data_IF_103487020198
#
_entry.id   IF_103487020198
#
_cell.length_a   1.000
_cell.length_b   1.000
_cell.length_c   1.000
_cell.angle_alpha   90.00
_cell.angle_beta   90.00
_cell.angle_gamma   90.00
#
_symmetry.space_group_name_H-M   'P 1'
#
loop_
_entity.id
_entity.type
_entity.pdbx_description
1 polymer ?
#
# COMPACT_ATOMS: atom_id res chain seq x y z
N UNK A 1 11.89 -16.71 15.76
CA UNK A 1 11.82 -15.38 15.12
C UNK A 1 11.36 -15.80 13.99
N UNK A 2 11.01 -14.61 13.09
CA UNK A 2 10.77 -14.78 11.71
C UNK A 2 11.25 -13.02 11.62
N UNK A 3 11.23 -12.83 10.27
CA UNK A 3 11.72 -11.48 9.93
C UNK A 3 10.84 -11.32 8.54
N UNK A 4 10.38 -10.33 8.84
CA UNK A 4 9.35 -9.50 7.58
C UNK A 4 10.27 -8.26 7.17
N UNK A 5 9.53 -8.42 6.07
CA UNK A 5 10.40 -6.85 4.73
C UNK A 5 9.91 -6.91 3.62
N UNK A 6 10.16 -6.06 2.79
CA UNK A 6 9.44 -5.35 1.35
C UNK A 6 8.15 -5.16 0.94
N UNK A 7 7.29 -5.34 1.76
CA UNK A 7 6.00 -4.95 1.68
C UNK A 7 5.99 -4.63 3.55
N UNK A 8 4.42 -3.64 3.53
CA UNK A 8 4.34 -2.99 5.02
C UNK A 8 3.24 -4.87 5.33
N UNK A 9 3.56 -4.73 7.05
CA UNK A 9 2.87 -6.47 7.38
C UNK A 9 1.91 -5.36 8.13
N UNK A 10 0.93 -6.03 7.71
CA UNK A 10 -0.33 -5.97 9.11
C UNK A 10 0.36 -5.96 9.97
N UNK A 11 -0.53 -4.79 10.93
CA UNK A 11 -0.36 -4.50 12.36
C UNK A 11 -0.75 -5.78 13.72
N UNK A 12 -2.43 -5.58 13.17
CA UNK A 12 -2.86 -6.61 13.91
C UNK A 12 -2.25 -7.96 13.99
N UNK A 13 -2.08 -8.20 12.60
CA UNK A 13 -1.63 -10.09 11.96
C UNK A 13 -0.31 -9.86 13.12
N UNK A 14 0.91 -8.94 13.06
CA UNK A 14 2.20 -8.81 13.80
C UNK A 14 1.81 -8.81 15.03
N UNK A 15 0.87 -8.64 15.46
CA UNK A 15 0.67 -8.49 17.57
C UNK A 15 -0.12 -9.99 17.45
N UNK A 16 -0.75 -10.56 16.71
CA UNK A 16 -1.63 -11.52 16.51
C UNK A 16 -0.22 -12.91 16.63
N UNK A 17 0.91 -12.74 16.05
CA UNK A 17 1.82 -13.72 16.09
C UNK A 17 2.71 -13.74 17.29
N UNK A 18 2.66 -12.06 17.44
CA UNK A 18 3.95 -12.09 18.79
C UNK A 18 3.41 -12.43 20.14
N UNK A 19 1.76 -12.22 20.39
CA UNK A 19 0.60 -12.73 21.46
C UNK A 19 0.85 -14.44 21.71
N UNK A 20 1.04 -14.76 20.02
CA UNK A 20 1.13 -16.52 20.20
C UNK A 20 2.82 -17.20 20.66
N UNK A 21 3.07 -15.89 20.80
CA UNK A 21 4.78 -16.45 21.22
C UNK A 21 6.05 -16.74 20.11
N UNK A 22 5.38 -16.15 19.08
CA UNK A 22 6.36 -16.44 17.64
C UNK A 22 6.76 -15.06 17.31
N UNK A 23 7.81 -14.33 17.47
CA UNK A 23 8.57 -12.90 17.75
C UNK A 23 8.71 -13.12 15.94
N UNK A 24 7.89 -11.91 15.87
CA UNK A 24 8.13 -11.39 14.13
C UNK A 24 8.97 -9.74 14.35
N UNK A 25 9.51 -9.65 13.45
CA UNK A 25 10.53 -8.67 13.50
C UNK A 25 10.28 -8.47 11.47
N UNK A 26 10.19 -6.58 11.74
CA UNK A 26 10.21 -6.11 10.86
C UNK A 26 11.02 -5.40 10.03
N UNK A 27 11.54 -5.18 9.46
CA UNK A 27 12.76 -4.25 8.30
C UNK A 27 12.70 -3.58 6.90
N UNK A 28 12.73 -2.79 6.96
CA UNK A 28 12.77 -1.59 5.81
C UNK A 28 13.86 -1.64 4.92
N UNK A 29 14.26 -1.26 3.56
CA UNK A 29 15.87 -1.38 2.96
C UNK A 29 14.57 -1.46 1.66
N UNK A 30 16.27 -0.98 0.86
CA UNK A 30 15.78 -1.24 -0.69
C UNK A 30 16.72 -1.67 -1.15
N UNK A 31 17.12 -2.25 -2.33
CA UNK A 31 18.12 -2.65 -3.45
C UNK A 31 19.26 -1.33 -3.51
N UNK A 32 18.86 -0.34 -3.38
CA UNK A 32 19.85 0.85 -3.21
C UNK A 32 20.56 1.03 -1.40
N UNK A 33 19.79 0.12 -0.85
CA UNK A 33 20.57 0.52 0.64
C UNK A 33 21.12 -1.12 1.18
N UNK A 34 20.78 -1.58 -0.15
CA UNK A 34 21.75 -3.35 0.39
C UNK A 34 21.39 -3.85 0.89
N UNK A 35 19.71 -4.09 1.36
CA UNK A 35 19.42 -4.62 2.54
C UNK A 35 19.08 -3.83 3.63
N UNK A 36 18.52 -4.11 4.77
CA UNK A 36 17.79 -3.44 5.82
C UNK A 36 18.52 -2.12 5.96
N UNK A 37 18.00 -0.79 6.07
CA UNK A 37 18.43 0.51 6.55
C UNK A 37 17.87 0.78 7.69
N UNK A 38 16.81 0.13 8.05
CA UNK A 38 15.84 0.41 9.52
C UNK A 38 15.33 -0.91 9.75
N UNK A 39 15.31 -1.62 10.93
CA UNK A 39 15.15 -2.83 11.71
C UNK A 39 14.31 -3.09 12.94
N UNK A 40 13.71 -3.70 13.39
CA UNK A 40 12.80 -3.80 14.54
C UNK A 40 14.20 -4.38 15.42
N UNK A 41 14.48 -3.85 16.80
CA UNK A 41 15.47 -4.02 17.46
C UNK A 41 15.05 -4.92 18.64
N UNK A 42 16.02 -6.56 18.53
CA UNK A 42 15.45 -7.61 19.19
C UNK A 42 15.60 -7.56 20.73
N UNK A 43 14.36 -7.91 21.28
CA UNK A 43 14.16 -7.73 22.73
C UNK A 43 13.62 -6.35 22.91
N UNK A 44 13.06 -5.94 22.20
CA UNK A 44 12.72 -4.35 22.75
C UNK A 44 11.13 -4.58 23.16
N UNK A 45 10.61 -3.60 23.45
CA UNK A 45 8.95 -3.48 23.04
C UNK A 45 8.55 -3.02 21.74
N UNK A 46 7.36 -3.89 21.46
CA UNK A 46 6.68 -3.71 20.04
C UNK A 46 6.11 -2.35 19.92
N UNK A 47 7.02 -2.05 18.75
CA UNK A 47 5.79 -0.87 18.13
C UNK A 47 5.27 -1.12 16.70
N UNK A 48 3.93 -1.44 17.12
CA UNK A 48 3.38 -1.51 16.14
C UNK A 48 3.03 -0.42 15.21
N UNK A 49 3.24 -1.26 13.98
CA UNK A 49 3.50 -0.02 12.45
C UNK A 49 4.51 0.45 12.06
N UNK A 50 5.63 -0.29 13.18
CA UNK A 50 6.81 0.61 12.74
C UNK A 50 7.84 -0.37 12.02
N UNK A 51 8.01 -0.01 11.16
CA UNK A 51 9.49 -0.63 10.75
C UNK A 51 11.34 -0.71 11.33
N UNK A 52 11.03 -0.28 12.85
CA UNK A 52 12.31 -0.43 13.30
C UNK A 52 12.70 0.85 13.93
N UNK A 53 14.02 1.10 14.15
CA UNK A 53 14.66 2.11 14.18
C UNK A 53 16.26 1.78 13.05
N UNK A 54 17.16 2.88 13.11
CA UNK A 54 18.27 2.38 11.85
C UNK A 54 19.15 1.57 12.26
N UNK A 55 19.31 0.64 10.68
CA UNK A 55 19.96 -0.19 11.23
C UNK A 55 21.60 0.40 11.67
N UNK A 56 23.08 -0.43 12.36
CA UNK A 56 23.88 -0.06 12.61
C UNK A 56 24.59 0.14 11.75
N UNK A 57 24.98 1.45 11.03
CA UNK A 57 25.66 2.13 10.00
C UNK A 57 25.18 3.09 9.10
N UNK A 58 23.79 3.10 9.13
CA UNK A 58 22.95 3.84 8.38
C UNK A 58 22.49 4.79 9.43
N UNK A 59 22.09 6.35 9.04
CA UNK A 59 21.30 7.19 9.32
C UNK A 59 20.18 7.80 8.21
N UNK A 60 19.22 7.96 9.29
CA UNK A 60 17.53 7.85 8.84
C UNK A 60 17.14 9.74 9.21
N UNK A 61 16.62 10.21 7.99
CA UNK A 61 15.93 11.48 8.83
C UNK A 61 14.58 11.62 7.74
N UNK A 62 14.04 12.53 8.55
CA UNK A 62 12.40 12.69 7.16
C UNK A 62 13.06 14.36 6.85
N UNK A 63 12.66 14.39 5.42
CA UNK A 63 12.72 15.71 4.42
C UNK A 63 11.92 16.41 4.92
N UNK A 64 11.59 17.86 4.53
CA UNK A 64 10.44 18.96 4.93
C UNK A 64 9.33 18.26 4.38
N UNK A 65 9.57 17.58 3.18
CA UNK A 65 8.24 17.27 2.10
C UNK A 65 7.99 15.59 2.59
N UNK A 66 8.48 15.73 4.05
CA UNK A 66 8.06 13.70 4.33
C UNK A 66 8.41 12.71 4.44
N UNK A 67 9.77 12.89 2.82
CA UNK A 67 10.17 12.20 2.37
C UNK A 67 11.14 11.62 3.43
N UNK A 68 11.77 10.06 3.05
CA UNK A 68 12.54 9.28 4.26
C UNK A 68 13.81 9.23 3.35
N UNK A 69 15.15 9.97 3.81
CA UNK A 69 16.34 10.13 3.70
C UNK A 69 17.48 9.32 4.26
N UNK A 70 18.07 8.33 3.51
CA UNK A 70 19.06 7.64 4.01
C UNK A 70 20.31 8.23 3.81
N UNK A 71 21.61 7.93 4.89
CA UNK A 71 22.75 7.50 4.63
C UNK A 71 23.62 7.17 5.45
N UNK A 72 24.33 6.13 4.70
CA UNK A 72 25.08 4.98 5.10
C UNK A 72 26.41 4.68 4.21
N UNK A 73 27.27 3.30 4.35
CA UNK A 73 28.09 2.95 4.11
C UNK A 73 27.40 1.58 2.54
N UNK A 74 26.41 1.16 2.87
CA UNK A 74 26.35 0.31 2.36
C UNK A 74 24.67 0.92 1.27
N UNK A 75 25.09 2.41 1.25
CA UNK A 75 23.92 3.16 0.33
C UNK A 75 24.98 2.69 -1.22
N UNK A 76 24.14 2.53 -1.76
CA UNK A 76 24.90 2.22 -3.61
C UNK A 76 25.52 3.41 -3.88
N UNK A 77 26.55 3.47 -4.77
CA UNK A 77 27.41 4.72 -4.90
C UNK A 77 26.22 5.61 -6.40
N UNK A 78 25.96 4.63 -7.30
CA UNK A 78 25.17 5.21 -8.37
C UNK A 78 24.48 4.09 -9.24
N UNK A 79 23.45 4.05 -10.01
CA UNK A 79 22.46 3.39 -11.18
C UNK A 79 24.16 3.28 -12.17
N UNK A 80 23.85 1.80 -12.61
CA UNK A 80 24.58 1.67 -13.95
C UNK A 80 24.13 2.48 -14.97
N UNK A 81 25.41 2.94 -15.76
CA UNK A 81 24.87 3.58 -16.89
C UNK A 81 23.51 4.70 -16.93
N UNK A 82 23.53 5.02 -15.69
CA UNK A 82 22.19 6.09 -15.61
C UNK A 82 22.53 7.15 -14.57
N UNK A 83 23.30 8.34 -14.64
CA UNK A 83 23.95 9.48 -14.14
C UNK A 83 22.64 10.14 -13.82
N UNK A 84 21.91 10.29 -14.85
CA UNK A 84 20.72 11.38 -14.14
C UNK A 84 19.59 11.10 -12.97
N UNK A 85 19.48 9.50 -13.45
CA UNK A 85 19.17 9.37 -11.81
C UNK A 85 19.81 8.96 -10.85
N UNK A 86 20.90 9.21 -10.99
CA UNK A 86 21.71 9.13 -9.57
C UNK A 86 21.84 10.34 -9.25
N UNK A 87 21.93 11.00 -9.78
CA UNK A 87 21.99 12.98 -9.57
C UNK A 87 20.56 13.61 -9.10
N UNK A 88 19.60 13.45 -9.23
CA UNK A 88 17.87 12.93 -8.94
C UNK A 88 18.08 11.86 -7.57
N UNK A 89 18.30 11.12 -7.37
CA UNK A 89 18.65 10.44 -5.85
C UNK A 89 19.30 11.00 -4.81
N UNK A 90 20.14 11.53 -4.83
CA UNK A 90 20.78 12.47 -3.62
C UNK A 90 20.90 13.76 -3.49
N UNK A 91 20.30 14.06 -2.55
CA UNK A 91 20.83 15.84 -1.84
C UNK A 91 21.67 15.85 -2.05
N UNK A 92 22.05 17.21 -2.10
CA UNK A 92 23.49 17.70 -2.37
C UNK A 92 24.28 17.62 -1.20
N UNK A 93 23.82 17.28 -0.02
CA UNK A 93 24.57 17.29 1.22
C UNK A 93 24.88 15.01 1.33
N UNK A 94 24.55 14.82 0.56
CA UNK A 94 24.73 13.51 -0.05
C UNK A 94 24.15 12.12 0.93
N UNK A 95 22.64 12.40 1.06
CA UNK A 95 21.85 12.05 1.53
C UNK A 95 20.71 11.05 0.15
N UNK A 96 20.64 9.50 0.19
CA UNK A 96 19.74 9.24 -1.02
C UNK A 96 18.84 9.02 -0.26
N UNK A 97 17.39 9.56 -1.34
CA UNK A 97 16.47 10.15 -1.23
C UNK A 97 15.19 9.08 -1.80
N UNK A 98 14.92 8.26 -1.35
CA UNK A 98 14.42 6.78 -1.22
C UNK A 98 12.73 6.85 -1.94
N UNK A 99 12.01 7.98 -2.18
CA UNK A 99 10.66 7.85 -2.54
C UNK A 99 9.95 7.57 -2.06
N UNK A 100 9.72 6.98 -0.50
CA UNK A 100 9.02 6.61 0.66
C UNK A 100 8.94 7.73 1.24
N UNK A 101 7.58 8.20 1.96
CA UNK A 101 7.59 8.53 2.77
C UNK A 101 7.26 8.23 4.23
N UNK A 102 7.49 9.16 5.17
CA UNK A 102 7.19 8.59 6.88
C UNK A 102 7.55 9.28 7.67
N UNK A 103 7.50 8.81 8.93
CA UNK A 103 7.62 9.77 10.24
C UNK A 103 8.86 9.20 11.14
N UNK A 104 9.64 9.91 11.82
CA UNK A 104 10.43 9.25 12.62
C UNK A 104 9.74 9.82 14.39
N UNK A 105 9.37 8.97 15.22
CA UNK A 105 9.18 8.95 16.63
C UNK A 105 10.63 9.41 17.93
N UNK A 106 9.66 10.07 18.72
CA UNK A 106 10.96 10.86 19.78
C UNK A 106 11.47 9.57 20.13
N UNK A 107 11.47 8.40 19.90
CA UNK A 107 12.01 6.99 20.39
C UNK A 107 12.92 6.71 19.34
N UNK A 108 12.85 7.45 17.72
CA UNK A 108 13.76 7.17 17.32
C UNK A 108 13.25 5.72 15.69
N UNK A 109 12.04 5.44 16.11
CA UNK A 109 11.07 4.04 15.56
C UNK A 109 10.73 4.61 14.05
N UNK A 110 11.27 4.54 12.90
CA UNK A 110 10.65 4.92 11.76
C UNK A 110 9.24 4.35 11.28
N UNK A 111 8.38 4.92 10.72
CA UNK A 111 7.11 4.55 10.36
C UNK A 111 6.78 4.89 8.74
N UNK A 112 6.18 3.88 8.06
CA UNK A 112 6.30 4.47 6.72
C UNK A 112 5.23 4.50 6.16
N UNK A 113 4.66 5.54 5.72
CA UNK A 113 3.32 6.25 5.68
C UNK A 113 2.82 6.43 4.12
N UNK A 114 4.00 6.36 2.94
CA UNK A 114 3.46 5.63 1.98
C UNK A 114 4.98 6.34 0.48
N UNK A 115 4.09 6.28 -0.43
CA UNK A 115 5.75 6.47 -1.71
C UNK A 115 5.22 7.58 -2.28
N UNK A 116 6.05 8.54 -2.20
CA UNK A 116 5.84 10.19 -3.10
C UNK A 116 5.15 10.05 -3.82
N UNK A 117 6.17 9.12 -5.32
CA UNK A 117 5.34 8.81 -6.30
C UNK A 117 4.00 8.29 -6.60
N UNK A 118 3.25 7.94 -5.70
CA UNK A 118 2.35 6.98 -5.66
C UNK A 118 1.25 8.01 -4.41
N UNK A 119 1.75 9.36 -4.36
CA UNK A 119 0.97 10.08 -4.01
C UNK A 119 -0.46 10.85 -4.57
N UNK A 120 -1.45 10.97 -4.60
CA UNK A 120 -2.53 11.59 -4.74
C UNK A 120 -2.79 12.64 -4.70
N UNK A 121 -2.77 14.04 -5.36
CA UNK A 121 -3.36 15.17 -5.31
C UNK A 121 -4.51 15.25 -5.69
N UNK A 122 -5.83 14.86 -5.05
CA UNK A 122 -6.97 15.65 -5.34
C UNK A 122 -7.52 16.87 -6.28
N UNK A 123 -8.46 17.09 -6.89
CA UNK A 123 -8.46 18.27 -7.83
C UNK A 123 -9.12 19.46 -6.61
N UNK A 124 -9.06 19.04 -5.17
CA UNK A 124 -9.00 20.09 -4.40
C UNK A 124 -7.82 20.50 -3.66
N UNK A 125 -6.41 19.85 -4.10
CA UNK A 125 -5.14 20.12 -3.56
C UNK A 125 -4.58 19.28 -2.49
N UNK A 126 -5.99 18.27 -2.09
CA UNK A 126 -5.36 17.86 -0.59
C UNK A 126 -4.56 16.11 -1.46
N UNK A 127 -3.16 16.34 -0.72
CA UNK A 127 -2.52 14.61 -0.53
C UNK A 127 -3.20 13.83 0.01
N UNK A 128 -3.09 12.69 -0.47
CA UNK A 128 -3.42 11.45 -0.06
C UNK A 128 -2.92 10.34 -0.40
N UNK A 129 -2.27 9.78 0.73
CA UNK A 129 -1.33 8.55 0.65
C UNK A 129 -2.34 7.05 0.45
N UNK A 130 -2.25 6.62 -0.81
CA UNK A 130 -3.35 5.57 -1.35
C UNK A 130 -3.01 3.97 -0.56
N UNK A 131 -1.74 3.91 0.46
CA UNK A 131 -1.19 2.76 0.56
C UNK A 131 -2.14 2.16 1.96
N UNK A 132 -1.98 2.98 2.97
CA UNK A 132 -3.08 2.36 4.21
C UNK A 132 -4.43 2.23 4.08
N UNK A 133 -5.22 3.14 3.17
CA UNK A 133 -6.64 2.60 2.71
C UNK A 133 -6.38 1.64 2.28
N UNK A 134 -5.32 0.88 1.21
CA UNK A 134 -5.54 0.19 0.50
C UNK A 134 -5.40 -1.31 1.37
N UNK A 135 -4.48 -1.36 1.98
CA UNK A 135 -4.20 -1.91 3.20
C UNK A 135 -5.35 -2.39 4.11
N UNK A 136 -5.98 -1.72 4.51
CA UNK A 136 -7.67 -1.84 5.56
C UNK A 136 -8.76 -2.71 4.25
N UNK A 137 -8.39 -2.13 3.50
CA UNK A 137 -9.74 -2.64 2.60
C UNK A 137 -9.37 -3.85 2.13
N UNK A 138 -7.81 -4.31 1.62
CA UNK A 138 -7.45 -5.84 1.76
C UNK A 138 -7.59 -6.63 2.76
N UNK A 139 -7.77 -6.59 3.72
CA UNK A 139 -8.18 -7.23 5.49
C UNK A 139 -9.56 -7.81 4.90
N UNK A 140 -10.46 -7.74 4.01
CA UNK A 140 -11.34 -8.30 3.54
C UNK A 140 -10.71 -9.72 2.63
N UNK A 141 -11.23 -10.74 3.56
CA UNK A 141 -10.89 -11.95 2.83
C UNK A 141 -10.52 -12.45 1.90
N UNK A 142 -11.78 -11.88 0.90
CA UNK A 142 -11.99 -11.96 -0.31
C UNK A 142 -11.06 -11.05 -1.19
N UNK A 143 -10.69 -10.46 -0.50
CA UNK A 143 -10.53 -9.34 -1.77
C UNK A 143 -8.89 -9.03 -2.31
N UNK A 144 -8.52 -9.52 -3.31
CA UNK A 144 -7.41 -10.33 -3.84
C UNK A 144 -6.06 -8.50 -3.73
N UNK A 145 -7.01 -7.70 -4.48
CA UNK A 145 -6.26 -6.33 -4.12
C UNK A 145 -7.46 -5.08 -4.03
N UNK A 146 -6.61 -4.27 -3.46
CA UNK A 146 -7.61 -2.96 -3.62
C UNK A 146 -6.60 -1.48 -4.25
N UNK A 147 -7.09 -0.96 -5.36
CA UNK A 147 -6.46 0.33 -5.77
C UNK A 147 -7.08 1.66 -5.84
N UNK A 148 -6.48 2.60 -4.41
CA UNK A 148 -7.05 3.70 -4.29
C UNK A 148 -6.79 4.56 -5.68
N UNK A 149 -7.72 5.72 -6.17
CA UNK A 149 -7.61 6.66 -6.95
C UNK A 149 -7.88 7.84 -6.59
N UNK A 150 -7.93 9.12 -7.51
CA UNK A 150 -8.14 10.38 -7.02
C UNK A 150 -7.73 11.26 -8.00
N UNK A 151 -6.07 10.96 -8.31
CA UNK A 151 -5.53 11.93 -8.78
C UNK A 151 -6.12 13.09 -9.94
N UNK A 152 -6.12 14.24 -9.36
CA UNK A 152 -6.93 15.71 -10.12
C UNK A 152 -8.75 15.29 -10.20
N UNK A 153 -9.13 14.55 -9.49
CA UNK A 153 -10.61 13.59 -9.71
C UNK A 153 -11.11 14.89 -8.30
N UNK A 154 -12.25 14.65 -8.15
CA UNK A 154 -13.42 15.51 -7.07
C UNK A 154 -13.13 14.78 -5.97
N UNK A 155 -12.69 13.48 -5.98
CA UNK A 155 -12.41 13.07 -4.53
C UNK A 155 -12.36 11.49 -4.85
N UNK A 156 -12.02 10.79 -3.89
CA UNK A 156 -10.76 9.64 -3.78
C UNK A 156 -12.25 8.33 -4.13
N UNK A 157 -11.50 7.14 -4.77
CA UNK A 157 -12.13 6.04 -5.00
C UNK A 157 -11.57 4.72 -5.20
N UNK A 158 -12.13 3.38 -5.15
CA UNK A 158 -11.43 2.30 -5.21
C UNK A 158 -11.96 1.86 -5.99
N UNK A 159 -10.64 0.92 -6.89
CA UNK A 159 -10.66 -0.46 -7.71
C UNK A 159 -10.91 -1.94 -7.00
N UNK A 160 -11.57 -2.68 -6.53
CA UNK A 160 -11.53 -3.75 -6.07
C UNK A 160 -11.12 -5.12 -6.82
N UNK A 161 -10.38 -6.07 -6.66
CA UNK A 161 -10.29 -7.46 -6.95
C UNK A 161 -11.06 -8.41 -6.26
N UNK A 162 -11.44 -9.34 -6.77
CA UNK A 162 -11.84 -10.32 -5.85
C UNK A 162 -11.08 -11.44 -5.95
N UNK A 163 -10.49 -12.72 -4.65
CA UNK A 163 -9.77 -13.63 -4.96
C UNK A 163 -11.03 -14.69 -4.56
N UNK A 164 -10.86 -15.18 -6.02
CA UNK A 164 -11.91 -16.47 -5.85
C UNK A 164 -11.70 -18.03 -4.74
N UNK A 165 -10.54 -17.95 -4.92
CA UNK A 165 -10.21 -18.84 -4.10
C UNK A 165 -10.65 -18.88 -2.63
N UNK A 166 -10.76 -17.61 -1.84
CA UNK A 166 -11.40 -17.29 -0.66
C UNK A 166 -12.58 -16.41 -0.74
N UNK A 167 -13.05 -16.18 -1.69
CA UNK A 167 -14.73 -16.38 -2.02
C UNK A 167 -15.51 -17.11 -2.25
N UNK A 168 -14.86 -18.30 -2.64
CA UNK A 168 -16.02 -19.12 -2.22
C UNK A 168 -16.37 -20.02 -0.83
N UNK A 169 -15.78 -20.16 0.21
CA UNK A 169 -16.33 -20.26 1.43
C UNK A 169 -17.00 -19.41 2.36
N UNK A 170 -16.72 -18.33 1.67
CA UNK A 170 -17.27 -16.81 1.93
C UNK A 170 -18.74 -17.09 1.76
N UNK A 171 -18.93 -17.19 0.33
CA UNK A 171 -20.52 -17.47 -0.63
C UNK A 171 -21.10 -18.88 -0.04
N UNK A 172 -20.73 -19.56 0.19
CA UNK A 172 -20.95 -21.30 1.08
C UNK A 172 -21.56 -20.64 2.04
N UNK A 173 -20.40 -19.98 3.42
CA UNK A 173 -21.01 -19.69 4.03
C UNK A 173 -22.40 -18.36 4.52
N UNK A 174 -22.33 -18.18 3.20
CA UNK A 174 -23.97 -16.93 3.48
C UNK A 174 -24.90 -18.00 2.90
N UNK A 175 -25.13 -18.88 2.03
CA UNK A 175 -25.92 -19.65 1.45
C UNK A 175 -26.20 -19.27 -0.18
N UNK A 176 -24.81 -18.78 -0.58
CA UNK A 176 -24.87 -18.18 -2.07
C UNK A 176 -24.52 -18.99 -2.34
N UNK A 177 -24.68 -19.41 -3.92
CA UNK A 177 -23.51 -20.49 -4.70
C UNK A 177 -22.37 -20.18 -4.93
N UNK A 178 -21.38 -21.11 -4.55
CA UNK A 178 -20.18 -20.93 -4.41
C UNK A 178 -19.14 -21.25 -5.18
N UNK A 179 -19.69 -20.98 -6.54
CA UNK A 179 -19.09 -21.71 -7.38
C UNK A 179 -19.24 -19.98 -8.32
N UNK A 180 -20.21 -19.06 -7.62
CA UNK A 180 -20.60 -17.83 -8.80
C UNK A 180 -19.09 -17.59 -9.48
N UNK A 181 -19.53 -17.17 -10.97
CA UNK A 181 -18.48 -16.14 -11.55
C UNK A 181 -18.15 -15.30 -11.11
N UNK A 182 -16.68 -14.82 -11.03
CA UNK A 182 -15.99 -13.08 -10.48
C UNK A 182 -17.16 -12.38 -11.18
N UNK A 183 -17.45 -12.45 -12.29
CA UNK A 183 -18.60 -11.06 -12.75
C UNK A 183 -19.82 -10.81 -12.59
N UNK A 184 -20.24 -12.18 -11.92
CA UNK A 184 -21.62 -12.10 -10.76
C UNK A 184 -20.97 -11.63 -9.54
N UNK A 185 -20.15 -12.70 -9.09
CA UNK A 185 -19.67 -11.74 -7.59
C UNK A 185 -19.55 -10.47 -7.20
N UNK A 186 -18.71 -9.71 -8.47
CA UNK A 186 -18.40 -8.44 -8.54
C UNK A 186 -19.74 -7.40 -8.44
N UNK A 187 -20.93 -7.66 -8.95
CA UNK A 187 -22.35 -7.62 -8.83
C UNK A 187 -23.21 -7.61 -7.87
N UNK A 188 -23.37 -8.91 -6.76
CA UNK A 188 -23.76 -9.06 -5.86
C UNK A 188 -23.59 -8.58 -4.58
N UNK A 189 -24.83 -8.37 -4.15
CA UNK A 189 -25.33 -7.39 -2.81
C UNK A 189 -24.28 -7.49 -2.27
N UNK A 190 -24.75 -8.77 -1.77
CA UNK A 190 -23.93 -8.98 -0.54
C UNK A 190 -22.22 -9.10 0.28
N UNK A 191 -21.78 -9.33 -1.98
CA UNK A 191 -20.43 -9.14 -1.67
C UNK A 191 -19.91 -7.78 -1.77
N UNK A 192 -21.26 -7.05 -2.47
CA UNK A 192 -21.08 -5.17 -2.44
C UNK A 192 -20.75 -5.34 -0.89
N UNK A 193 -21.50 -5.64 -0.14
CA UNK A 193 -21.96 -4.88 1.07
C UNK A 193 -21.01 -5.65 2.02
N UNK A 194 -20.50 -6.57 2.11
CA UNK A 194 -19.02 -6.99 2.74
C UNK A 194 -17.83 -5.87 2.26
N UNK A 195 -17.88 -5.68 1.20
CA UNK A 195 -17.02 -4.43 0.98
C UNK A 195 -17.05 -3.21 1.31
N UNK A 196 -17.59 -2.96 1.57
CA UNK A 196 -18.09 -1.55 1.81
C UNK A 196 -17.80 -1.07 3.54
N UNK A 197 -18.10 -2.11 4.11
CA UNK A 197 -17.70 -2.24 5.51
C UNK A 197 -16.43 -1.80 5.85
N UNK A 198 -15.22 -2.73 4.92
CA UNK A 198 -13.57 -2.27 4.92
C UNK A 198 -13.59 -1.27 4.68
N UNK A 199 -14.37 -0.65 3.32
CA UNK A 199 -14.27 0.71 2.51
C UNK A 199 -14.58 1.50 3.65
N UNK A 200 -15.59 1.33 4.52
CA UNK A 200 -16.27 2.03 5.55
C UNK A 200 -15.25 2.43 6.82
N UNK A 201 -14.06 1.32 7.55
CA UNK A 201 -13.77 1.47 8.12
C UNK A 201 -12.09 1.88 7.89
N UNK A 202 -11.89 2.34 6.63
CA UNK A 202 -10.98 2.43 6.34
C UNK A 202 -11.01 4.12 6.10
N UNK A 203 -12.06 4.34 6.19
CA UNK A 203 -12.87 5.66 6.19
C UNK A 203 -12.88 6.24 7.36
N UNK A 204 -12.70 5.51 8.62
CA UNK A 204 -12.28 6.03 9.78
C UNK A 204 -11.06 6.78 10.50
N UNK A 205 -10.19 5.95 9.56
CA UNK A 205 -8.91 6.37 9.65
C UNK A 205 -8.32 7.86 9.32
N UNK A 206 -9.45 8.25 8.21
CA UNK A 206 -9.19 9.10 7.45
C UNK A 206 -10.11 10.94 7.38
N UNK A 207 -9.70 11.99 7.16
CA UNK A 207 -10.21 12.99 7.14
C UNK A 207 -11.43 12.60 5.65
N UNK A 208 -12.63 13.74 6.05
CA UNK A 208 -13.87 13.18 4.74
C UNK A 208 -13.04 13.82 3.17
N UNK A 209 -12.17 14.42 3.57
CA UNK A 209 -11.33 15.06 2.04
C UNK A 209 -10.44 13.71 1.16
N UNK A 210 -10.07 13.13 1.97
CA UNK A 210 -9.23 11.61 1.92
C UNK A 210 -10.32 10.06 1.84
N UNK A 211 -11.41 10.20 1.99
CA UNK A 211 -12.32 8.73 2.25
C UNK A 211 -12.63 8.32 1.00
N UNK A 212 -12.90 7.33 0.83
CA UNK A 212 -13.11 6.60 -0.59
C UNK A 212 -14.83 6.91 -0.62
N UNK A 213 -15.38 7.64 -1.63
CA UNK A 213 -16.86 7.90 -1.98
C UNK A 213 -17.29 7.16 -2.85
N UNK A 214 -16.51 6.59 -3.58
CA UNK A 214 -16.81 5.69 -4.33
C UNK A 214 -16.31 4.22 -4.54
N UNK A 215 -16.47 3.14 -4.93
CA UNK A 215 -15.54 1.95 -5.38
C UNK A 215 -16.63 1.23 -6.33
N UNK A 216 -15.61 0.31 -7.28
CA UNK A 216 -16.13 -0.75 -8.52
C UNK A 216 -15.56 -2.12 -7.62
N UNK A 217 -16.50 -3.17 -7.89
CA UNK A 217 -15.62 -4.49 -7.73
C UNK A 217 -15.48 -4.91 -9.28
N UNK A 218 -14.50 -5.21 -9.50
CA UNK A 218 -14.22 -5.95 -11.03
C UNK A 218 -14.39 -7.03 -11.20
N UNK A 219 -14.30 -7.49 -12.54
CA UNK A 219 -15.37 -8.98 -12.99
C UNK A 219 -13.77 -9.87 -12.49
N UNK A 220 -12.83 -9.42 -12.82
CA UNK A 220 -11.25 -10.17 -13.06
C UNK A 220 -10.28 -9.21 -12.07
N UNK A 221 -9.08 -10.10 -11.54
CA UNK A 221 -8.29 -10.13 -10.98
C UNK A 221 -7.12 -9.13 -11.79
N UNK A 222 -6.24 -8.73 -11.10
CA UNK A 222 -4.50 -8.40 -11.81
C UNK A 222 -4.05 -9.18 -11.58
N UNK A 223 -3.28 -9.77 -12.80
CA UNK A 223 -2.04 -10.96 -12.72
C UNK A 223 -1.34 -10.42 -13.56
N UNK A 224 0.07 -10.67 -13.64
CA UNK A 224 0.94 -10.82 -14.51
C UNK A 224 0.62 -11.13 -16.15
N UNK A 225 0.45 -12.47 -16.27
CA UNK A 225 -0.50 -12.89 -17.71
C UNK A 225 -1.39 -11.43 -18.22
N UNK A 226 -2.26 -11.15 -17.66
CA UNK A 226 -2.79 -9.64 -18.08
C UNK A 226 -1.74 -8.03 -17.73
N UNK A 227 -0.88 -8.41 -17.66
CA UNK A 227 0.13 -7.59 -17.41
C UNK A 227 -0.08 -6.38 -16.61
N UNK A 228 -0.81 -6.41 -15.51
CA UNK A 228 -1.57 -5.61 -14.57
C UNK A 228 -0.92 -5.68 -13.08
N UNK A 229 -0.02 -7.10 -13.21
CA UNK A 229 1.26 -6.94 -12.17
C UNK A 229 2.79 -6.80 -12.56
N UNK A 230 3.62 -6.89 -11.71
CA UNK A 230 5.21 -7.09 -12.23
C UNK A 230 5.39 -8.58 -11.37
N UNK A 231 6.51 -8.68 -11.92
CA UNK A 231 7.00 -10.45 -11.59
C UNK A 231 7.13 -10.66 -9.98
N UNK A 232 7.09 -9.83 -9.23
CA UNK A 232 7.21 -9.37 -7.86
C UNK A 232 5.82 -9.01 -7.14
N UNK A 233 4.48 -9.17 -8.14
CA UNK A 233 3.17 -9.27 -7.17
C UNK A 233 2.85 -7.70 -6.83
N UNK A 234 3.74 -6.92 -7.74
CA UNK A 234 2.93 -5.75 -7.49
C UNK A 234 1.91 -4.99 -8.18
N UNK A 235 1.05 -3.98 -8.14
CA UNK A 235 0.06 -3.64 -8.80
C UNK A 235 0.88 -2.74 -10.09
N UNK A 236 0.42 -2.35 -10.97
CA UNK A 236 1.01 -1.42 -12.11
C UNK A 236 -0.02 -0.59 -12.43
N UNK A 237 0.36 0.57 -11.05
CA UNK A 237 -1.29 1.54 -11.09
C UNK A 237 -1.32 2.23 -12.72
N UNK A 238 -0.12 2.33 -12.79
CA UNK A 238 -0.62 3.33 -14.55
C UNK A 238 -1.23 2.33 -15.29
N UNK A 239 -0.65 1.06 -15.83
CA UNK A 239 -1.69 0.09 -16.29
C UNK A 239 -3.10 0.09 -16.23
N UNK A 240 -3.72 -0.25 -14.79
CA UNK A 240 -4.82 0.03 -14.30
C UNK A 240 -5.49 0.60 -14.46
N UNK A 241 -5.10 1.84 -14.09
CA UNK A 241 -5.43 3.16 -14.71
C UNK A 241 -5.61 3.69 -15.73
N UNK A 242 -5.34 2.96 -17.00
CA UNK A 242 -4.90 3.27 -18.28
C UNK A 242 -5.97 1.55 -18.77
N UNK A 243 -6.48 0.92 -18.45
CA UNK A 243 -7.46 0.25 -18.39
C UNK A 243 -8.58 -0.01 -18.65
N UNK A 244 -9.09 0.38 -17.30
CA UNK A 244 -10.16 1.02 -16.65
C UNK A 244 -10.30 2.41 -16.96
N UNK A 245 -9.93 3.27 -18.07
CA UNK A 245 -10.07 4.72 -17.67
C UNK A 245 -11.35 5.01 -18.51
N UNK A 246 -12.03 4.09 -19.16
CA UNK A 246 -13.38 4.73 -19.80
C UNK A 246 -14.59 3.91 -18.35
N UNK A 247 -14.30 2.88 -17.81
CA UNK A 247 -15.05 2.63 -16.54
C UNK A 247 -14.87 3.54 -15.48
N UNK A 248 -13.73 4.33 -15.33
CA UNK A 248 -13.56 5.42 -14.41
C UNK A 248 -14.33 6.36 -14.74
N UNK A 249 -14.15 6.96 -15.84
CA UNK A 249 -14.72 8.27 -16.58
C UNK A 249 -16.53 8.61 -16.22
N UNK A 250 -17.31 6.66 -17.13
CA UNK A 250 -18.63 6.70 -17.20
C UNK A 250 -19.08 5.98 -15.71
N UNK A 251 -18.88 5.26 -15.49
CA UNK A 251 -19.26 5.17 -13.79
C UNK A 251 -19.08 5.56 -12.56
N UNK A 252 -17.86 5.80 -12.56
CA UNK A 252 -17.10 6.30 -11.03
C UNK A 252 -17.05 7.93 -10.99
N UNK A 253 -16.36 8.50 -11.96
CA UNK A 253 -16.52 9.97 -11.93
C UNK A 253 -17.37 10.57 -12.60
N UNK A 254 -18.45 9.89 -12.74
CA UNK A 254 -19.76 10.88 -13.79
C UNK A 254 -19.95 12.35 -13.15
N UNK A 255 -20.04 13.39 -13.80
CA UNK A 255 -20.57 14.60 -13.65
C UNK A 255 -22.28 14.32 -13.49
N UNK A 256 -22.56 14.67 -11.95
CA UNK A 256 -24.35 14.41 -12.20
C UNK A 256 -24.67 15.63 -13.12
N UNK A 257 -25.37 15.78 -14.13
CA UNK A 257 -26.07 16.83 -14.46
C UNK A 257 -27.19 17.36 -14.21
#
# INVERSE_FOLDING_TARGET
WIVAGGAPLDPELLAFFRGAGVPVYEGYGLTETTAPCAFSPLGTPFHAGSVGIAFPGFSLRIAEDGEIQVKGRAVFPRYHKNDEATELSFTEDGWYATGDLGRIDNDGFLYITGRKKDLIITAGGKNVSPGPIEEVIQRCEFVSQALVLGDKRPFISALVTLDEESLRPWLAAKGLDENMPLEDAAKNAAVRAEVQKWVDQANEGVSRAESVRKFIILPEEFTQENGLMTASMKVIRPKVIKRYSTLLNTQMYTKRK
#
